data_IF_682958098732
#
_entry.id   IF_682958098732
#
_cell.length_a   1.000
_cell.length_b   1.000
_cell.length_c   1.000
_cell.angle_alpha   90.00
_cell.angle_beta   90.00
_cell.angle_gamma   90.00
#
_symmetry.space_group_name_H-M   'P 1'
#
loop_
_entity.id
_entity.type
_entity.pdbx_description
1 polymer ?
#
# COMPACT_ATOMS: atom_id res chain seq x y z
N UNK A 1 5.37 10.52 -56.33
CA UNK A 1 4.44 10.06 -54.95
C UNK A 1 4.86 9.09 -54.15
N UNK A 2 6.02 8.56 -54.39
CA UNK A 2 6.43 6.90 -53.39
C UNK A 2 7.07 7.32 -52.17
N UNK A 3 7.52 8.35 -52.16
CA UNK A 3 8.11 9.04 -50.65
C UNK A 3 7.11 8.82 -49.49
N UNK A 4 5.83 9.81 -49.80
CA UNK A 4 4.85 9.91 -48.88
C UNK A 4 4.34 8.20 -48.36
N UNK A 5 4.05 7.34 -49.14
CA UNK A 5 3.55 5.55 -49.08
C UNK A 5 5.02 5.01 -47.81
N UNK A 6 6.27 5.88 -48.17
CA UNK A 6 7.43 4.76 -47.22
C UNK A 6 7.47 5.61 -45.98
N UNK A 7 6.94 6.90 -45.82
CA UNK A 7 6.83 7.64 -44.32
C UNK A 7 5.46 7.13 -43.83
N UNK A 8 4.35 7.02 -44.22
CA UNK A 8 2.68 6.53 -43.98
C UNK A 8 3.40 5.05 -43.36
N UNK A 9 3.73 4.15 -44.27
CA UNK A 9 4.21 2.78 -43.43
C UNK A 9 4.93 2.55 -42.75
N UNK A 10 5.68 3.39 -42.19
CA UNK A 10 6.84 3.65 -41.00
C UNK A 10 6.13 4.50 -40.02
N UNK A 11 5.22 4.89 -40.04
CA UNK A 11 4.17 5.80 -38.95
C UNK A 11 2.78 5.21 -39.02
N UNK A 12 2.24 4.59 -39.43
CA UNK A 12 1.32 3.49 -39.55
C UNK A 12 1.25 2.47 -37.97
N UNK A 13 0.75 3.21 -36.87
CA UNK A 13 0.81 1.74 -36.52
C UNK A 13 0.88 0.66 -36.39
N UNK A 14 1.28 -0.56 -36.67
CA UNK A 14 1.26 -1.60 -37.09
C UNK A 14 0.36 -2.34 -35.92
N UNK A 15 -0.09 -3.45 -36.74
CA UNK A 15 -1.53 -3.87 -35.98
C UNK A 15 -0.81 -4.84 -34.72
N UNK A 16 0.39 -5.12 -34.44
CA UNK A 16 0.83 -5.29 -33.36
C UNK A 16 1.74 -4.52 -32.44
N UNK A 17 2.02 -3.41 -32.68
CA UNK A 17 1.80 -2.47 -31.74
C UNK A 17 1.04 -1.75 -31.28
N UNK A 18 -0.13 -1.33 -31.90
CA UNK A 18 -1.72 -1.75 -31.46
C UNK A 18 -1.77 -2.52 -30.49
N UNK A 19 -1.76 -4.13 -30.15
CA UNK A 19 -2.11 -4.88 -29.65
C UNK A 19 -0.96 -4.95 -28.42
N UNK A 20 0.07 -4.49 -28.70
CA UNK A 20 1.04 -4.41 -27.66
C UNK A 20 0.94 -3.14 -26.73
N UNK A 21 0.15 -2.07 -27.44
CA UNK A 21 -0.19 -0.82 -26.13
C UNK A 21 -1.26 -1.35 -25.78
N UNK A 22 -2.63 -1.94 -26.25
CA UNK A 22 -3.58 -2.00 -25.67
C UNK A 22 -3.73 -3.18 -24.14
N UNK A 23 -2.48 -4.01 -24.79
CA UNK A 23 -1.64 -5.11 -23.40
C UNK A 23 -1.54 -4.32 -22.32
N UNK A 24 -0.66 -3.41 -22.61
CA UNK A 24 -0.14 -2.70 -21.78
C UNK A 24 -1.24 -1.42 -21.09
N UNK A 25 -1.95 -0.94 -21.63
CA UNK A 25 -3.28 -0.25 -21.11
C UNK A 25 -4.26 -0.93 -20.46
N UNK A 26 -4.35 -2.22 -20.35
CA UNK A 26 -5.04 -3.06 -20.00
C UNK A 26 -4.50 -3.60 -18.69
N UNK A 27 -3.66 -4.13 -18.76
CA UNK A 27 -2.37 -4.65 -17.20
C UNK A 27 -2.08 -3.30 -16.56
N UNK A 28 -2.24 -1.84 -17.41
CA UNK A 28 -1.99 -0.74 -16.18
C UNK A 28 -3.94 -0.77 -15.82
N UNK A 29 -4.88 -0.79 -16.29
CA UNK A 29 -5.98 -0.36 -15.78
C UNK A 29 -6.37 -1.55 -14.48
N UNK A 30 -5.95 -2.98 -14.80
CA UNK A 30 -6.01 -4.03 -13.87
C UNK A 30 -5.26 -3.53 -13.02
N UNK A 31 -4.29 -3.02 -12.47
CA UNK A 31 -3.15 -2.60 -11.34
C UNK A 31 -3.83 -1.59 -10.33
N UNK A 32 -4.23 -0.73 -11.37
CA UNK A 32 -5.30 0.49 -10.80
C UNK A 32 -6.68 0.00 -9.98
N UNK A 33 -7.48 -1.35 -10.39
CA UNK A 33 -8.05 -1.72 -9.86
C UNK A 33 -8.42 -2.39 -8.91
N UNK A 34 -6.85 -3.65 -8.74
CA UNK A 34 -6.91 -4.49 -7.64
C UNK A 34 -6.45 -3.37 -6.43
N UNK A 35 -5.46 -2.18 -6.41
CA UNK A 35 -5.48 -1.06 -5.83
C UNK A 35 -6.29 -0.06 -5.55
N UNK A 36 -7.63 -0.57 -6.14
CA UNK A 36 -8.72 0.25 -5.34
C UNK A 36 -9.70 -0.82 -4.99
N UNK A 37 -9.63 -2.76 -5.53
CA UNK A 37 -9.71 -3.40 -4.44
C UNK A 37 -9.79 -3.12 -2.89
N UNK A 38 -7.97 -3.19 -2.91
CA UNK A 38 -7.54 -3.01 -1.66
C UNK A 38 -7.86 -1.92 -0.84
N UNK A 39 -7.94 -0.96 -1.03
CA UNK A 39 -7.96 0.39 -0.41
C UNK A 39 -9.77 -0.04 -0.08
N UNK A 40 -10.52 -0.40 -1.00
CA UNK A 40 -12.09 -0.95 -0.50
C UNK A 40 -12.60 -1.58 0.90
N UNK A 41 -11.40 -3.10 0.81
CA UNK A 41 -11.48 -3.91 1.59
C UNK A 41 -11.17 -3.31 2.74
N UNK A 42 -9.78 -2.70 3.07
CA UNK A 42 -9.23 -1.67 3.96
C UNK A 42 -10.67 -0.98 4.78
N UNK A 43 -11.20 -0.33 4.27
CA UNK A 43 -11.99 1.16 4.62
C UNK A 43 -13.38 -0.20 5.18
N UNK A 44 -13.65 -1.39 4.34
CA UNK A 44 -14.71 -2.19 4.80
C UNK A 44 -13.91 -2.79 6.09
N UNK A 45 -13.01 -2.96 6.48
CA UNK A 45 -12.71 -3.83 7.77
C UNK A 45 -12.79 -2.51 8.81
N UNK A 46 -12.22 -1.37 8.52
CA UNK A 46 -11.96 -0.10 9.35
C UNK A 46 -13.50 0.23 9.67
N UNK A 47 -14.34 0.34 9.61
CA UNK A 47 -15.80 0.50 9.74
C UNK A 47 -16.50 -1.09 10.33
N UNK A 48 -15.97 -2.47 10.07
CA UNK A 48 -16.84 -3.38 10.85
C UNK A 48 -15.89 -2.90 12.22
N UNK A 49 -14.97 -3.28 12.37
CA UNK A 49 -13.93 -2.46 13.44
C UNK A 49 -14.74 -1.81 14.45
N UNK A 50 -15.05 -0.44 13.67
CA UNK A 50 -15.82 0.59 14.23
C UNK A 50 -17.49 0.47 14.86
N UNK A 51 -17.78 -0.40 13.87
CA UNK A 51 -19.33 -0.76 13.96
C UNK A 51 -19.13 -1.38 15.53
N UNK A 52 -18.12 -2.79 15.55
CA UNK A 52 -18.12 -3.51 16.98
C UNK A 52 -17.87 -3.09 17.95
N UNK A 53 -16.97 -1.64 17.73
CA UNK A 53 -16.46 -1.08 18.52
C UNK A 53 -17.80 -0.42 19.39
N UNK A 54 -18.16 0.39 18.55
CA UNK A 54 -19.67 1.41 19.14
C UNK A 54 -20.63 0.18 19.70
N UNK A 55 -20.70 -1.04 19.26
CA UNK A 55 -21.80 -1.83 19.43
C UNK A 55 -21.32 -2.68 20.95
N UNK A 56 -19.51 -2.75 21.02
CA UNK A 56 -19.45 -3.09 22.62
C UNK A 56 -19.84 -1.99 23.74
N UNK A 57 -19.41 -0.78 23.50
CA UNK A 57 -20.19 0.28 24.05
C UNK A 57 -21.33 0.53 24.72
N UNK A 58 -22.11 0.08 23.72
CA UNK A 58 -23.97 0.16 24.00
C UNK A 58 -24.06 -1.17 24.92
N UNK A 59 -23.38 -1.94 24.75
CA UNK A 59 -23.78 -3.25 25.62
C UNK A 59 -23.14 -2.95 27.08
N UNK A 60 -21.55 -2.45 27.13
CA UNK A 60 -20.83 -2.90 28.20
C UNK A 60 -20.75 -1.36 28.98
N UNK A 61 -20.68 -0.56 27.98
CA UNK A 61 -20.65 0.57 28.87
C UNK A 61 -19.06 1.42 28.40
N UNK A 62 -18.70 2.81 27.89
CA UNK A 62 -17.25 3.07 27.72
C UNK A 62 -16.07 2.62 28.47
N UNK A 63 -16.22 2.94 29.56
CA UNK A 63 -15.19 2.20 30.94
C UNK A 63 -15.26 1.06 30.32
N UNK A 64 -15.81 -0.30 30.33
CA UNK A 64 -15.70 -1.25 30.57
C UNK A 64 -14.25 -1.77 29.09
N UNK A 65 -15.48 -1.35 27.90
CA UNK A 65 -14.32 -0.95 26.60
C UNK A 65 -13.56 -0.25 26.52
N UNK A 66 -12.94 0.47 27.42
CA UNK A 66 -11.65 1.20 27.31
C UNK A 66 -10.71 0.84 28.12
N UNK A 67 -10.89 -0.50 29.44
CA UNK A 67 -9.99 -1.09 29.85
C UNK A 67 -9.96 -2.20 29.59
N UNK A 68 -10.48 -2.79 28.70
CA UNK A 68 -10.70 -3.73 27.97
C UNK A 68 -9.28 -3.69 26.65
N UNK A 69 -9.29 -2.34 26.22
CA UNK A 69 -8.62 -1.95 24.81
C UNK A 69 -6.98 -1.42 25.20
N UNK A 70 -6.85 -1.32 26.89
CA UNK A 70 -5.50 -0.92 27.36
C UNK A 70 -4.90 -2.28 26.68
N UNK A 71 -3.12 -1.85 26.21
CA UNK A 71 -2.62 -2.50 26.03
C UNK A 71 -2.46 -3.17 27.11
N UNK A 72 -2.64 -4.76 27.33
CA UNK A 72 -1.91 -5.05 28.48
C UNK A 72 -0.35 -4.54 28.34
N UNK A 73 0.40 -3.78 29.27
CA UNK A 73 1.84 -3.56 29.48
C UNK A 73 2.74 -4.77 30.27
N UNK A 74 2.63 -6.09 29.02
CA UNK A 74 3.47 -7.18 29.43
C UNK A 74 4.57 -6.81 29.52
N UNK A 75 5.24 -6.40 30.65
CA UNK A 75 6.78 -6.41 30.59
C UNK A 75 7.26 -7.61 29.74
N UNK A 76 7.77 -6.41 29.08
CA UNK A 76 9.04 -6.98 27.50
C UNK A 76 9.68 -8.07 27.71
N UNK A 77 9.78 -9.00 26.71
CA UNK A 77 11.13 -9.40 26.41
C UNK A 77 11.25 -8.79 24.88
N UNK A 78 12.87 -7.91 25.13
CA UNK A 78 13.68 -7.45 23.95
C UNK A 78 13.07 -8.24 22.48
N UNK A 79 12.68 -6.87 22.08
CA UNK A 79 13.32 -6.73 20.65
C UNK A 79 14.48 -6.34 19.68
N UNK A 80 14.88 -6.67 18.61
CA UNK A 80 16.59 -6.86 18.61
C UNK A 80 17.35 -5.62 18.33
N UNK A 81 18.49 -5.74 19.10
CA UNK A 81 19.53 -3.93 19.53
C UNK A 81 19.66 -3.85 18.26
N UNK A 82 19.38 -3.10 17.68
CA UNK A 82 19.72 -2.01 16.60
C UNK A 82 20.71 -1.49 17.38
N UNK A 83 21.82 -2.21 16.70
CA UNK A 83 23.27 -1.77 16.96
C UNK A 83 23.42 -0.21 16.15
N UNK A 84 22.76 1.01 16.96
CA UNK A 84 23.17 2.20 16.40
C UNK A 84 25.32 1.63 16.40
N UNK A 85 25.89 2.68 15.31
CA UNK A 85 27.26 2.86 15.49
C UNK A 85 27.52 3.95 16.60
N UNK A 86 28.29 3.36 17.21
CA UNK A 86 28.72 4.39 18.19
C UNK A 86 29.74 5.67 17.52
N UNK A 87 29.23 6.86 17.10
CA UNK A 87 30.00 7.85 16.72
C UNK A 87 30.86 8.54 17.29
N UNK A 88 31.30 7.87 18.39
CA UNK A 88 32.07 8.20 19.46
C UNK A 88 33.14 7.98 18.95
N UNK A 89 33.57 6.84 17.81
CA UNK A 89 34.94 6.16 17.35
C UNK A 89 36.09 6.72 16.68
N UNK A 90 34.91 7.85 16.03
CA UNK A 90 35.71 8.58 14.87
C UNK A 90 36.04 9.77 15.66
N UNK A 91 36.60 10.45 16.83
CA UNK A 91 37.27 11.82 17.32
C UNK A 91 38.59 11.56 17.83
N UNK A 92 39.39 11.34 16.82
CA UNK A 92 41.21 11.11 16.59
C UNK A 92 41.49 11.99 17.36
N UNK A 93 42.07 11.45 18.27
CA UNK A 93 43.23 12.37 19.20
C UNK A 93 44.07 12.85 18.37
N UNK A 94 44.32 14.39 18.69
CA UNK A 94 45.08 15.29 18.20
C UNK A 94 45.71 16.14 19.54
#
# INVERSE_FOLDING_TARGET
MGWFNKLVTKYILTPEKMAENELRDTRLGLYQSERQLLEAEMRVDYYRNVLSFLEAITVDGVESVAESQRPKLSLQPQGPQRHTPDLGSYRGTA
#
